data_IF_118810898152
#
_entry.id   IF_118810898152
#
_cell.length_a   1.000
_cell.length_b   1.000
_cell.length_c   1.000
_cell.angle_alpha   90.00
_cell.angle_beta   90.00
_cell.angle_gamma   90.00
#
_symmetry.space_group_name_H-M   'P 1'
#
loop_
_entity.id
_entity.type
_entity.pdbx_description
1 polymer ?
#
# COMPACT_ATOMS: atom_id res chain seq x y z
N UNK A 1 -10.75 2.33 39.00
CA UNK A 1 -11.34 1.44 39.35
C UNK A 1 -10.90 -0.06 38.80
N UNK A 2 -10.79 -0.90 39.21
CA UNK A 2 -10.37 -2.24 38.58
C UNK A 2 -11.44 -2.65 37.44
N UNK A 3 -10.78 -2.83 36.04
CA UNK A 3 -11.58 -2.95 35.17
C UNK A 3 -10.98 -3.80 33.97
N UNK A 4 -11.84 -5.04 33.54
CA UNK A 4 -11.53 -6.02 32.48
C UNK A 4 -11.54 -4.99 31.17
N UNK A 5 -10.75 -6.03 30.21
CA UNK A 5 -10.66 -5.21 28.93
C UNK A 5 -12.06 -5.27 28.01
N UNK A 6 -12.69 -5.88 28.43
CA UNK A 6 -14.16 -5.98 27.60
C UNK A 6 -14.84 -4.73 28.02
N UNK A 7 -15.32 -4.41 29.65
CA UNK A 7 -15.26 -3.09 30.36
C UNK A 7 -14.70 -1.83 29.84
N UNK A 8 -13.40 -2.12 29.48
CA UNK A 8 -12.99 -0.90 28.83
C UNK A 8 -13.08 -0.65 27.00
N UNK A 9 -13.11 -1.54 26.51
CA UNK A 9 -13.75 -1.67 25.24
C UNK A 9 -15.04 -0.94 24.84
N UNK A 10 -15.93 -1.39 25.94
CA UNK A 10 -17.29 -1.17 25.52
C UNK A 10 -17.70 0.48 26.01
N UNK A 11 -16.31 0.75 27.66
CA UNK A 11 -16.55 2.26 27.78
C UNK A 11 -15.77 3.35 26.88
N UNK A 12 -14.84 2.63 25.89
CA UNK A 12 -14.56 3.72 24.92
C UNK A 12 -14.87 3.80 23.62
N UNK A 13 -15.71 2.19 23.17
CA UNK A 13 -16.66 2.47 21.84
C UNK A 13 -17.86 3.29 22.11
N UNK A 14 -18.31 3.65 23.48
CA UNK A 14 -19.11 4.49 23.89
C UNK A 14 -18.81 6.41 23.61
N UNK A 15 -17.65 6.60 24.36
CA UNK A 15 -17.12 7.61 24.05
C UNK A 15 -16.57 7.73 22.44
N UNK A 16 -16.14 7.30 21.97
CA UNK A 16 -15.98 7.54 20.20
C UNK A 16 -17.23 7.44 19.61
N UNK A 17 -18.23 7.02 19.88
CA UNK A 17 -19.59 7.04 19.31
C UNK A 17 -20.18 8.36 19.83
N UNK A 18 -19.94 9.11 21.04
CA UNK A 18 -20.66 10.15 21.51
C UNK A 18 -19.70 10.93 20.79
N UNK A 19 -18.60 11.02 20.65
CA UNK A 19 -17.65 11.97 20.00
C UNK A 19 -17.77 12.00 18.67
N UNK A 20 -18.51 11.15 17.57
CA UNK A 20 -18.74 10.46 16.27
C UNK A 20 -17.71 10.39 15.58
N UNK A 21 -16.75 9.64 16.14
CA UNK A 21 -15.55 8.65 15.64
C UNK A 21 -15.95 8.06 14.86
N UNK A 22 -15.41 7.70 13.62
CA UNK A 22 -15.73 6.43 13.22
C UNK A 22 -15.51 5.19 13.54
N UNK A 23 -15.68 4.00 13.45
CA UNK A 23 -14.97 2.78 13.53
C UNK A 23 -14.92 2.52 15.23
N UNK A 24 -16.01 3.00 15.89
CA UNK A 24 -15.91 3.02 17.44
C UNK A 24 -15.05 1.79 18.09
N UNK A 25 -16.27 1.45 18.06
CA UNK A 25 -15.59 -0.57 18.39
C UNK A 25 -14.23 -0.55 17.73
N UNK A 26 -14.13 -1.08 16.69
CA UNK A 26 -12.74 -1.70 16.37
C UNK A 26 -11.51 -0.45 16.60
N UNK A 27 -11.99 0.50 16.50
CA UNK A 27 -10.69 1.01 17.14
C UNK A 27 -10.34 0.95 18.93
N UNK A 28 -11.98 0.88 19.54
CA UNK A 28 -11.45 0.27 21.41
C UNK A 28 -10.65 -1.26 21.25
N UNK A 29 -11.11 -1.86 20.29
CA UNK A 29 -10.86 -3.50 20.40
C UNK A 29 -9.14 -3.32 19.79
N UNK A 30 -8.83 -2.80 18.61
CA UNK A 30 -7.45 -2.60 18.40
C UNK A 30 -6.52 -1.97 19.60
N UNK A 31 -6.86 -0.95 20.09
CA UNK A 31 -6.28 -0.20 21.23
C UNK A 31 -5.65 -0.88 21.64
N UNK A 32 -7.13 -1.87 23.05
CA UNK A 32 -7.11 -2.32 24.03
C UNK A 32 -6.44 -3.49 23.71
N UNK A 33 -6.24 -4.26 22.34
CA UNK A 33 -5.25 -5.62 21.75
C UNK A 33 -4.33 -5.23 21.95
N UNK A 34 -4.21 -4.22 21.27
CA UNK A 34 -2.36 -3.26 21.02
C UNK A 34 -1.09 -3.25 22.51
N UNK A 35 -2.62 -3.01 23.46
CA UNK A 35 -1.90 -2.73 25.14
C UNK A 35 -1.61 -4.28 25.82
N UNK A 36 -2.55 -5.21 25.39
CA UNK A 36 -2.38 -6.61 25.98
C UNK A 36 -0.98 -7.33 24.98
N UNK A 37 -0.60 -6.62 23.69
CA UNK A 37 0.46 -7.48 22.78
C UNK A 37 -0.28 -8.75 22.30
N UNK A 38 -1.55 -7.91 22.11
CA UNK A 38 -2.72 -9.55 20.63
C UNK A 38 -2.83 -8.39 19.89
N UNK A 39 -2.62 -9.18 18.58
CA UNK A 39 -3.02 -8.86 17.21
C UNK A 39 -4.29 -8.27 17.37
N UNK A 40 -5.13 -9.17 17.67
CA UNK A 40 -7.15 -8.84 17.62
C UNK A 40 -7.21 -9.31 18.80
N UNK A 41 -8.70 -8.65 19.06
CA UNK A 41 -9.64 -8.68 20.50
C UNK A 41 -10.12 -10.09 20.89
N UNK A 42 -10.24 -10.72 19.54
CA UNK A 42 -10.66 -12.18 19.50
C UNK A 42 -9.57 -12.99 19.66
N UNK A 43 -8.05 -12.75 19.54
CA UNK A 43 -7.18 -13.71 19.39
C UNK A 43 -6.43 -13.39 21.28
N UNK A 44 -7.15 -12.56 22.31
CA UNK A 44 -7.09 -12.96 23.09
C UNK A 44 -7.96 -13.97 23.90
N UNK A 45 -6.92 -14.97 25.04
CA UNK A 45 -7.56 -15.53 25.30
C UNK A 45 -8.51 -15.59 26.88
N UNK A 46 -9.26 -16.20 27.08
CA UNK A 46 -10.18 -16.11 27.82
C UNK A 46 -9.84 -15.07 29.37
N UNK A 47 -8.69 -15.92 29.20
CA UNK A 47 -8.08 -15.56 31.14
C UNK A 47 -7.94 -14.10 30.83
N UNK A 48 -7.15 -13.34 29.52
CA UNK A 48 -6.88 -11.96 29.19
C UNK A 48 -8.15 -10.84 29.38
N UNK A 49 -9.05 -11.62 29.18
CA UNK A 49 -10.30 -11.18 28.50
C UNK A 49 -11.11 -10.68 30.43
N UNK A 50 -10.89 -11.45 31.31
CA UNK A 50 -11.65 -11.34 32.48
C UNK A 50 -10.27 -11.53 33.55
N UNK A 51 -8.75 -11.19 33.13
CA UNK A 51 -7.70 -10.46 34.26
C UNK A 51 -8.08 -9.00 34.08
N UNK A 52 -8.09 -8.82 35.04
CA UNK A 52 -8.03 -6.71 35.26
C UNK A 52 -6.99 -6.31 34.72
N UNK A 53 -7.14 -5.37 34.28
CA UNK A 53 -5.77 -4.35 33.85
C UNK A 53 -5.08 -3.88 34.67
N UNK A 54 -3.60 -3.43 34.35
CA UNK A 54 -3.20 -2.82 35.24
C UNK A 54 -2.95 -1.57 35.62
N UNK A 55 -2.54 -0.38 36.48
CA UNK A 55 -2.74 0.95 36.13
C UNK A 55 -2.04 1.55 35.13
N UNK A 56 -1.02 1.05 34.32
CA UNK A 56 0.01 1.20 33.05
C UNK A 56 -0.54 0.79 32.42
N UNK A 57 -1.35 0.02 32.20
CA UNK A 57 -2.00 -0.65 30.90
C UNK A 57 -3.44 0.39 30.75
N UNK A 58 -4.23 0.48 31.42
CA UNK A 58 -5.05 1.69 31.72
C UNK A 58 -4.59 3.32 31.41
N UNK A 59 -3.79 3.38 32.14
CA UNK A 59 -2.86 4.55 30.96
C UNK A 59 -2.81 4.84 29.73
N UNK A 60 -2.42 3.78 29.24
CA UNK A 60 -1.54 2.87 28.12
C UNK A 60 -2.61 3.22 26.82
N UNK A 61 -3.78 3.09 26.97
CA UNK A 61 -4.84 2.58 27.10
C UNK A 61 -5.77 4.14 26.59
N UNK A 62 -5.91 5.01 27.92
CA UNK A 62 -6.08 6.17 27.17
C UNK A 62 -5.64 7.26 26.72
N UNK A 63 -4.11 6.78 27.16
CA UNK A 63 -3.37 8.30 25.90
C UNK A 63 -3.21 7.79 24.37
N UNK A 64 -3.55 6.64 23.82
CA UNK A 64 -3.88 5.93 22.68
C UNK A 64 -5.18 6.55 22.41
N UNK A 65 -6.57 6.22 23.43
CA UNK A 65 -7.84 6.42 22.79
C UNK A 65 -8.20 7.98 22.79
N UNK A 66 -6.95 8.88 23.77
CA UNK A 66 -7.10 10.51 23.39
C UNK A 66 -6.62 10.85 22.20
N UNK A 67 -5.38 10.20 21.89
CA UNK A 67 -5.11 10.46 20.31
C UNK A 67 -6.20 10.41 19.02
N UNK A 68 -7.00 8.97 19.54
CA UNK A 68 -7.92 8.48 18.42
C UNK A 68 -9.01 9.90 18.28
N UNK A 69 -9.20 10.04 19.67
CA UNK A 69 -10.25 11.22 19.93
C UNK A 69 -9.92 12.49 19.28
N UNK A 70 -9.16 12.58 18.72
CA UNK A 70 -8.43 13.69 17.70
C UNK A 70 -8.81 13.74 16.56
N UNK A 71 -9.45 12.38 16.30
CA UNK A 71 -9.65 11.84 14.97
C UNK A 71 -8.19 11.55 14.15
N UNK A 72 -7.25 11.00 15.12
CA UNK A 72 -6.30 10.33 14.46
C UNK A 72 -6.42 9.11 13.65
N UNK A 73 -6.72 8.18 13.17
CA UNK A 73 -6.64 7.28 12.36
C UNK A 73 -6.17 6.34 13.19
N UNK A 74 -6.44 4.79 13.39
CA UNK A 74 -6.69 3.97 14.26
C UNK A 74 -5.10 3.77 14.25
N UNK A 75 -4.30 3.39 12.82
CA UNK A 75 -3.29 3.01 12.62
C UNK A 75 -1.75 3.81 12.73
N UNK A 76 -2.23 5.26 12.93
CA UNK A 76 -1.25 6.24 13.26
C UNK A 76 -1.06 6.11 15.18
N UNK A 77 -2.55 6.15 15.14
CA UNK A 77 -2.31 5.86 17.14
C UNK A 77 -1.71 4.49 17.84
N UNK A 78 -1.69 3.63 17.21
CA UNK A 78 -1.08 2.23 17.28
C UNK A 78 0.65 2.35 17.00
N UNK A 79 0.84 3.52 15.50
CA UNK A 79 2.12 3.17 15.14
C UNK A 79 2.28 2.11 14.14
N UNK A 80 1.68 1.43 13.79
CA UNK A 80 1.62 0.30 13.23
C UNK A 80 0.52 -0.49 12.46
N UNK A 81 0.62 -1.37 11.33
CA UNK A 81 -0.71 -1.93 10.90
C UNK A 81 -0.10 -3.01 9.87
N UNK A 82 -1.00 -4.20 9.78
CA UNK A 82 -1.01 -5.44 9.14
C UNK A 82 -1.75 -4.87 7.42
N UNK A 83 -0.29 -5.65 7.02
CA UNK A 83 -0.44 -5.16 4.98
C UNK A 83 0.07 -7.03 4.75
N UNK A 84 -0.91 -7.33 4.27
CA UNK A 84 -0.81 -8.81 4.05
C UNK A 84 0.05 -10.13 5.17
N UNK A 85 0.96 -10.26 5.25
CA UNK A 85 1.86 -10.94 6.23
C UNK A 85 2.96 -10.38 6.94
N UNK A 86 2.83 -8.78 6.54
CA UNK A 86 3.45 -7.84 7.03
C UNK A 86 2.62 -6.77 8.47
N UNK A 87 3.52 -6.65 8.75
CA UNK A 87 3.49 -5.46 10.32
C UNK A 87 4.26 -4.56 10.21
N UNK A 88 3.95 -3.55 9.44
CA UNK A 88 4.63 -2.30 9.08
C UNK A 88 4.56 -1.29 9.88
N UNK A 89 5.40 -0.44 10.14
CA UNK A 89 5.19 1.17 10.43
C UNK A 89 4.47 1.64 10.22
N UNK A 90 3.56 2.92 10.90
CA UNK A 90 3.02 3.64 10.31
C UNK A 90 2.82 5.38 10.86
N UNK A 91 2.99 6.22 10.28
CA UNK A 91 3.29 7.84 10.89
C UNK A 91 2.35 8.08 9.78
N UNK A 92 1.80 9.52 10.25
CA UNK A 92 1.83 11.07 9.39
C UNK A 92 3.01 11.53 9.29
N UNK A 93 2.69 11.96 8.00
CA UNK A 93 1.42 12.02 7.29
C UNK A 93 1.30 11.18 6.03
N UNK A 94 2.39 10.04 6.04
CA UNK A 94 2.40 8.56 4.81
C UNK A 94 1.01 8.21 4.68
N UNK A 95 0.69 8.02 3.65
CA UNK A 95 -0.59 7.52 3.16
C UNK A 95 -0.73 6.14 4.01
N UNK A 96 -1.56 5.47 4.75
CA UNK A 96 -2.29 4.12 4.81
C UNK A 96 -2.91 2.95 4.06
N UNK A 97 -1.70 2.44 3.89
CA UNK A 97 -2.12 1.06 2.55
C UNK A 97 -3.81 0.93 2.76
N UNK A 98 -4.85 0.65 1.61
CA UNK A 98 -5.64 -0.15 1.60
C UNK A 98 -5.70 -1.32 1.50
N UNK A 99 -6.93 -1.79 2.13
CA UNK A 99 -7.38 -3.13 1.95
C UNK A 99 -7.34 -3.91 0.68
N UNK A 100 -7.65 -2.92 -0.18
CA UNK A 100 -7.72 -3.39 -1.98
C UNK A 100 -6.51 -2.80 -2.10
N UNK A 101 -5.12 -2.28 -1.89
CA UNK A 101 -4.30 -2.52 -2.41
C UNK A 101 -3.38 -4.05 -2.28
N UNK A 102 -4.05 -4.71 -1.54
CA UNK A 102 -3.47 -6.12 -1.30
C UNK A 102 -3.67 -6.71 -2.80
N UNK A 103 -4.66 -6.95 -3.44
CA UNK A 103 -4.75 -7.40 -4.56
C UNK A 103 -4.27 -6.75 -5.58
N UNK A 104 -3.74 -5.44 -5.48
CA UNK A 104 -2.46 -4.75 -6.68
C UNK A 104 -1.06 -6.02 -6.34
N UNK A 105 -0.50 -6.52 -4.96
CA UNK A 105 0.13 -8.10 -4.79
C UNK A 105 0.24 -8.37 -5.38
N UNK A 106 -1.19 -9.52 -5.15
CA UNK A 106 -1.33 -10.97 -5.69
C UNK A 106 -1.25 -10.23 -7.46
N UNK A 107 -1.65 -9.63 -8.25
CA UNK A 107 -1.84 -9.64 -9.46
C UNK A 107 -0.53 -9.63 -9.87
N UNK A 108 0.42 -9.16 -9.33
CA UNK A 108 1.77 -8.53 -9.69
C UNK A 108 2.96 -10.07 -9.50
N UNK A 109 2.78 -11.14 -8.23
CA UNK A 109 3.17 -12.65 -8.27
C UNK A 109 2.89 -13.48 -9.02
N UNK A 110 1.36 -13.49 -9.35
CA UNK A 110 0.58 -13.73 -10.55
C UNK A 110 1.63 -14.13 -11.90
N UNK A 111 1.07 -12.68 -12.31
CA UNK A 111 2.18 -12.52 -13.40
C UNK A 111 3.53 -12.98 -13.28
N UNK A 112 4.52 -12.52 -12.40
CA UNK A 112 5.62 -13.00 -12.27
C UNK A 112 5.88 -14.52 -11.82
N UNK A 113 4.77 -14.89 -11.41
CA UNK A 113 4.88 -16.56 -11.67
C UNK A 113 4.79 -17.13 -12.76
N UNK A 114 3.51 -16.72 -13.69
CA UNK A 114 3.42 -17.47 -14.60
C UNK A 114 4.41 -16.84 -16.08
N UNK A 115 4.84 -15.88 -15.86
CA UNK A 115 5.88 -15.09 -16.76
C UNK A 115 7.24 -16.45 -17.14
N UNK A 116 7.14 -17.37 -15.83
CA UNK A 116 8.78 -17.73 -15.70
C UNK A 116 8.65 -18.98 -15.26
N UNK A 117 7.13 -19.59 -15.37
CA UNK A 117 6.88 -21.27 -15.68
C UNK A 117 6.83 -21.30 -17.32
N UNK A 118 6.10 -20.93 -18.24
CA UNK A 118 5.72 -20.80 -19.59
C UNK A 118 7.74 -21.27 -20.20
N UNK A 119 8.32 -21.12 -19.42
CA UNK A 119 10.30 -21.07 -20.52
C UNK A 119 10.32 -22.57 -20.00
N UNK A 120 9.82 -23.35 -19.33
CA UNK A 120 10.23 -24.30 -18.68
C UNK A 120 8.92 -25.81 -18.87
N UNK A 121 8.92 -25.50 -19.87
CA UNK A 121 8.42 -27.00 -20.44
C UNK A 121 9.01 -28.21 -19.78
N UNK A 122 8.99 -29.20 -18.66
CA UNK A 122 9.15 -30.35 -18.76
C UNK A 122 10.30 -31.07 -19.08
N UNK A 123 11.13 -30.48 -18.35
CA UNK A 123 12.21 -31.34 -17.27
C UNK A 123 12.71 -31.37 -16.23
N UNK A 124 13.10 -31.91 -15.06
CA UNK A 124 13.70 -31.57 -13.95
C UNK A 124 15.33 -31.40 -14.59
N UNK A 125 15.56 -29.64 -14.44
CA UNK A 125 16.91 -29.38 -14.13
C UNK A 125 16.74 -28.00 -14.26
N UNK A 126 17.42 -27.44 -12.56
CA UNK A 126 18.69 -26.27 -12.16
C UNK A 126 18.44 -24.73 -13.38
N UNK A 127 16.75 -24.62 -13.72
CA UNK A 127 17.05 -23.09 -14.53
C UNK A 127 16.97 -22.13 -13.47
N UNK A 128 17.40 -20.46 -13.42
CA UNK A 128 17.52 -19.97 -12.35
C UNK A 128 16.36 -19.01 -12.09
N UNK A 129 16.01 -19.40 -10.77
CA UNK A 129 14.25 -18.61 -9.85
C UNK A 129 14.62 -17.52 -10.90
N UNK A 130 13.46 -17.45 -11.14
CA UNK A 130 12.66 -15.76 -11.52
C UNK A 130 13.41 -14.18 -10.33
N UNK A 131 14.63 -13.75 -11.13
CA UNK A 131 14.66 -12.37 -9.90
C UNK A 131 14.43 -11.24 -11.18
N UNK A 132 12.89 -10.66 -10.77
CA UNK A 132 12.02 -9.63 -11.34
C UNK A 132 12.79 -9.07 -10.70
N UNK A 133 13.31 -7.57 -11.72
CA UNK A 133 12.89 -6.23 -11.03
C UNK A 133 12.03 -5.64 -11.17
N UNK A 134 11.62 -4.86 -10.01
CA UNK A 134 10.09 -4.42 -10.00
C UNK A 134 10.52 -2.72 -9.60
N UNK A 135 10.31 -2.02 -10.05
CA UNK A 135 9.92 -0.34 -9.54
C UNK A 135 8.32 -0.04 -9.26
N UNK A 136 8.57 0.17 -8.05
CA UNK A 136 7.28 0.92 -7.43
C UNK A 136 7.19 2.03 -7.43
N UNK A 137 6.67 3.16 -7.82
CA UNK A 137 6.34 4.24 -8.20
C UNK A 137 5.27 4.74 -6.92
N UNK A 138 5.66 5.97 -5.95
CA UNK A 138 4.81 5.95 -4.88
C UNK A 138 4.59 5.17 -3.41
N UNK A 139 6.02 4.84 -3.05
CA UNK A 139 5.75 3.56 -2.36
C UNK A 139 5.73 3.69 -0.88
N UNK A 140 5.42 4.65 -0.50
CA UNK A 140 4.36 5.32 0.83
C UNK A 140 5.21 4.53 2.21
N UNK A 141 4.60 4.08 2.67
CA UNK A 141 5.06 2.81 4.22
C UNK A 141 5.94 1.78 3.10
N UNK A 142 5.94 1.61 1.90
CA UNK A 142 6.38 0.39 1.78
C UNK A 142 5.92 -1.06 1.59
N UNK A 143 4.35 -0.81 1.59
CA UNK A 143 3.82 -2.04 1.44
C UNK A 143 3.05 -2.70 0.29
N UNK A 144 4.23 -2.22 -0.43
CA UNK A 144 3.54 -2.84 -1.76
C UNK A 144 4.70 -3.45 -2.22
N UNK A 145 6.17 -2.79 -1.94
CA UNK A 145 7.46 -3.11 -2.51
C UNK A 145 7.86 -4.38 -1.49
N UNK A 146 7.36 -4.44 -0.12
CA UNK A 146 8.05 -5.05 1.06
C UNK A 146 7.52 -6.37 0.97
N UNK A 147 5.98 -6.11 0.65
CA UNK A 147 4.87 -7.77 0.14
C UNK A 147 5.84 -8.68 -0.61
N UNK A 148 5.86 -7.45 -2.09
CA UNK A 148 5.84 -8.24 -3.21
C UNK A 148 7.92 -8.56 -3.17
N UNK A 149 8.91 -8.61 -2.19
CA UNK A 149 10.07 -8.99 -1.83
C UNK A 149 10.18 -10.13 -1.13
N UNK A 150 8.60 -10.42 0.10
CA UNK A 150 8.02 -11.31 0.57
C UNK A 150 7.66 -12.52 -0.33
N UNK A 151 7.08 -12.01 -1.08
CA UNK A 151 5.81 -13.29 -2.04
C UNK A 151 7.23 -13.62 -3.43
N UNK A 152 7.79 -12.85 -3.90
CA UNK A 152 8.49 -13.21 -4.70
C UNK A 152 10.28 -13.23 -4.38
N UNK A 153 10.69 -14.42 -3.69
CA UNK A 153 11.95 -14.22 -2.92
C UNK A 153 13.68 -13.87 -3.18
N UNK A 154 13.28 -14.47 -4.78
CA UNK A 154 14.67 -13.68 -5.60
C UNK A 154 14.20 -12.61 -6.23
N UNK A 155 13.35 -11.57 -6.02
CA UNK A 155 13.10 -10.34 -6.78
C UNK A 155 13.80 -9.16 -6.13
N UNK A 156 13.97 -8.04 -6.57
CA UNK A 156 14.87 -6.86 -6.26
C UNK A 156 13.35 -5.64 -6.74
N UNK A 157 13.68 -4.84 -5.70
CA UNK A 157 12.90 -3.51 -5.89
C UNK A 157 13.30 -2.71 -6.00
N UNK A 158 13.02 -1.38 -6.80
CA UNK A 158 13.53 0.20 -7.16
C UNK A 158 11.99 0.43 -6.27
N UNK A 159 12.08 1.26 -5.02
CA UNK A 159 11.18 2.17 -4.25
C UNK A 159 11.31 3.28 -4.70
N UNK A 160 10.60 4.28 -5.41
CA UNK A 160 10.68 5.64 -5.52
C UNK A 160 9.61 6.25 -4.67
N UNK A 161 9.71 7.52 -3.92
CA UNK A 161 8.84 8.57 -3.83
C UNK A 161 9.39 9.87 -3.37
N UNK A 162 8.16 10.34 -3.58
CA UNK A 162 8.34 12.16 -3.67
C UNK A 162 8.65 12.68 -2.21
N UNK A 163 8.06 12.03 -1.30
CA UNK A 163 7.80 12.49 -0.04
C UNK A 163 9.39 11.97 0.87
N UNK A 164 9.66 12.92 1.14
CA UNK A 164 10.66 11.97 2.36
C UNK A 164 10.57 10.99 3.59
N UNK A 165 9.59 11.88 4.02
CA UNK A 165 8.94 10.96 5.09
C UNK A 165 8.19 9.35 4.45
N UNK A 166 7.93 9.37 3.44
CA UNK A 166 7.54 7.95 2.95
C UNK A 166 8.88 7.03 2.55
N UNK A 167 9.95 7.92 2.17
CA UNK A 167 11.28 7.55 1.60
C UNK A 167 11.66 6.62 3.14
N UNK A 168 11.96 7.30 4.14
CA UNK A 168 12.09 7.30 5.64
C UNK A 168 11.47 6.09 5.98
N UNK A 169 10.25 6.03 6.29
CA UNK A 169 9.31 4.99 6.68
C UNK A 169 9.55 4.03 5.81
N UNK A 170 9.94 3.64 4.61
CA UNK A 170 10.00 2.71 3.77
C UNK A 170 11.41 1.86 3.62
N UNK A 171 12.54 3.10 4.25
CA UNK A 171 13.43 2.58 4.65
C UNK A 171 13.73 1.87 5.83
N UNK A 172 12.50 2.24 7.33
CA UNK A 172 12.96 1.86 8.43
C UNK A 172 11.75 0.67 8.56
N UNK A 173 10.81 0.07 7.64
CA UNK A 173 9.75 -0.71 7.51
C UNK A 173 11.04 -2.05 6.81
N UNK A 174 11.78 -1.51 5.38
CA UNK A 174 12.66 -2.65 5.19
C UNK A 174 14.07 -3.22 6.25
N UNK A 175 14.47 -2.47 7.12
CA UNK A 175 15.46 -2.94 7.79
C UNK A 175 14.48 -3.33 9.17
N UNK A 176 13.17 -3.15 9.41
CA UNK A 176 12.86 -4.15 10.70
C UNK A 176 12.78 -5.26 10.15
N UNK A 177 12.42 -5.69 8.65
CA UNK A 177 11.60 -6.79 8.11
C UNK A 177 12.53 -7.67 7.34
N UNK A 178 14.06 -6.48 7.84
CA UNK A 178 15.56 -7.29 7.05
C UNK A 178 15.67 -7.76 5.60
N UNK A 179 14.87 -6.67 4.79
CA UNK A 179 14.68 -7.07 3.56
C UNK A 179 15.59 -5.44 2.56
N UNK A 180 16.44 -4.80 3.52
CA UNK A 180 16.94 -3.70 2.75
C UNK A 180 18.14 -3.99 2.27
N UNK A 181 18.47 -5.32 1.82
CA UNK A 181 19.84 -5.65 0.91
C UNK A 181 19.30 -5.98 -0.49
N UNK A 182 18.01 -6.05 -0.77
CA UNK A 182 16.94 -6.12 -1.83
C UNK A 182 15.51 -4.94 -2.58
N UNK A 183 16.10 -4.11 -1.68
CA UNK A 183 15.38 -3.24 -1.83
C UNK A 183 16.19 -1.38 -2.30
N UNK A 184 16.38 -0.66 -3.37
CA UNK A 184 16.60 0.72 -3.78
C UNK A 184 15.76 1.57 -3.89
N UNK A 185 16.02 2.55 -2.47
CA UNK A 185 14.71 3.40 -2.15
C UNK A 185 15.29 5.11 -2.31
N UNK A 186 14.86 5.11 -3.38
CA UNK A 186 14.84 6.71 -3.91
C UNK A 186 13.85 7.71 -3.51
N UNK A 187 14.36 8.93 -3.27
CA UNK A 187 13.51 10.39 -3.12
C UNK A 187 13.39 11.25 -4.73
N UNK A 188 12.84 10.97 -5.00
CA UNK A 188 12.73 11.70 -6.30
C UNK A 188 10.95 11.67 -6.92
N UNK A 189 10.77 12.75 -7.57
CA UNK A 189 9.57 12.88 -8.00
C UNK A 189 9.59 12.51 -9.68
N UNK A 190 8.23 11.85 -9.52
CA UNK A 190 8.68 10.95 -11.35
C UNK A 190 7.96 12.27 -11.96
N UNK A 191 7.40 12.98 -11.75
CA UNK A 191 7.02 13.95 -12.81
C UNK A 191 8.46 15.04 -13.12
N UNK A 192 9.32 15.33 -12.39
CA UNK A 192 10.46 15.38 -12.54
C UNK A 192 11.64 14.77 -13.55
N UNK A 193 11.98 13.94 -13.11
CA UNK A 193 12.88 12.33 -13.16
C UNK A 193 13.04 12.35 -14.64
N UNK A 194 14.01 11.34 -15.04
CA UNK A 194 14.45 11.01 -15.93
C UNK A 194 14.05 9.33 -15.75
N UNK A 195 13.97 8.31 -16.95
CA UNK A 195 14.27 7.22 -16.78
C UNK A 195 15.29 6.47 -16.38
N UNK A 196 16.27 7.30 -16.44
CA UNK A 196 17.77 6.55 -15.72
C UNK A 196 17.97 7.02 -14.46
N UNK A 197 17.53 8.20 -14.12
CA UNK A 197 17.19 7.79 -12.46
C UNK A 197 16.60 6.65 -11.40
N UNK A 198 15.33 6.35 -12.27
CA UNK A 198 14.90 5.46 -11.80
C UNK A 198 15.01 3.94 -11.97
N UNK A 199 16.34 3.89 -12.57
CA UNK A 199 16.86 2.59 -13.24
C UNK A 199 18.45 2.32 -13.45
N UNK A 200 18.41 2.07 -11.92
CA UNK A 200 19.92 2.13 -11.30
C UNK A 200 20.42 0.36 -11.42
N UNK A 201 19.44 -0.33 -12.02
CA UNK A 201 20.06 -1.30 -12.46
C UNK A 201 19.49 -1.73 -13.76
N UNK A 202 19.05 -0.82 -14.35
CA UNK A 202 18.80 -1.14 -16.34
C UNK A 202 16.95 -1.28 -15.94
N UNK A 203 16.50 -1.28 -17.28
CA UNK A 203 15.17 -1.82 -17.33
C UNK A 203 14.00 -2.88 -16.54
N UNK A 204 13.31 -2.67 -16.12
CA UNK A 204 12.26 -3.42 -15.00
C UNK A 204 11.43 -4.51 -15.35
N UNK A 205 11.41 -5.31 -14.97
CA UNK A 205 10.28 -6.29 -15.51
C UNK A 205 8.43 -5.38 -15.42
N UNK A 206 8.31 -5.20 -13.97
CA UNK A 206 7.29 -4.65 -13.82
C UNK A 206 7.19 -3.32 -13.48
N UNK A 207 6.51 -2.45 -13.38
CA UNK A 207 6.52 -0.80 -13.04
C UNK A 207 5.13 -1.33 -11.60
N UNK A 208 4.67 -1.02 -10.54
CA UNK A 208 3.77 -1.22 -9.56
C UNK A 208 3.50 0.68 -8.85
N UNK A 209 2.24 1.05 -9.04
CA UNK A 209 1.83 2.16 -8.62
C UNK A 209 0.43 2.26 -7.45
N UNK A 210 0.54 2.49 -6.56
CA UNK A 210 -0.96 3.29 -6.29
C UNK A 210 -0.77 4.52 -5.89
N UNK A 211 -1.01 5.02 -7.55
CA UNK A 211 -0.87 6.86 -7.43
C UNK A 211 -1.76 7.35 -7.00
N UNK A 212 -1.61 8.70 -6.56
CA UNK A 212 -2.22 9.69 -6.22
C UNK A 212 -3.69 9.76 -7.78
N UNK A 213 -5.12 8.92 -7.69
CA UNK A 213 -5.81 8.81 -8.45
C UNK A 213 -7.27 9.73 -8.11
N UNK A 214 -7.27 10.40 -6.69
CA UNK A 214 -8.86 10.74 -6.31
C UNK A 214 -8.94 12.30 -7.41
N UNK A 215 -10.10 12.32 -7.74
CA UNK A 215 -10.58 13.24 -8.39
C UNK A 215 -10.63 14.80 -7.46
N UNK A 216 -9.81 15.83 -8.16
CA UNK A 216 -9.94 16.82 -7.63
C UNK A 216 -11.06 17.66 -6.97
N UNK A 217 -12.47 17.59 -7.68
CA UNK A 217 -13.65 17.70 -6.94
C UNK A 217 -14.39 16.89 -6.14
N UNK A 218 -13.65 15.63 -5.87
CA UNK A 218 -13.70 14.27 -4.68
C UNK A 218 -12.86 14.81 -3.54
N UNK A 219 -12.18 15.55 -3.38
CA UNK A 219 -11.20 15.76 -2.66
C UNK A 219 -12.00 16.10 -1.29
N UNK A 220 -12.80 17.21 -1.74
CA UNK A 220 -13.68 18.01 -0.52
C UNK A 220 -14.64 16.87 0.06
N UNK A 221 -14.68 15.89 -0.45
CA UNK A 221 -15.77 14.70 0.40
C UNK A 221 -14.98 14.02 1.30
N UNK A 222 -13.70 14.07 0.97
CA UNK A 222 -12.57 13.14 2.34
C UNK A 222 -13.37 12.99 3.63
N UNK A 223 -12.88 11.54 4.56
CA UNK A 223 -13.28 12.13 5.72
C UNK A 223 -12.32 12.83 6.80
N UNK A 224 -12.66 13.28 7.53
CA UNK A 224 -11.93 14.51 8.49
C UNK A 224 -10.27 13.69 9.37
N UNK A 225 -10.58 12.49 9.17
CA UNK A 225 -9.60 11.84 9.85
C UNK A 225 -8.20 11.32 8.55
N UNK A 226 -8.42 11.73 7.46
CA UNK A 226 -7.65 11.77 6.17
C UNK A 226 -7.37 13.17 6.09
N UNK A 227 -8.64 14.04 5.96
CA UNK A 227 -7.70 15.42 5.44
C UNK A 227 -6.68 15.91 7.01
N UNK A 228 -7.17 15.70 8.15
CA UNK A 228 -5.88 15.89 8.97
C UNK A 228 -4.73 14.99 9.35
N UNK A 229 -4.83 14.03 8.44
CA UNK A 229 -3.83 13.16 9.07
C UNK A 229 -2.58 12.60 7.88
N UNK A 230 -3.33 12.36 6.33
CA UNK A 230 -2.45 12.00 5.58
C UNK A 230 -2.14 12.98 4.49
N UNK A 231 -1.10 12.83 3.76
CA UNK A 231 -0.59 14.09 3.06
C UNK A 231 -1.96 14.05 1.63
N UNK A 232 -2.43 15.18 1.52
CA UNK A 232 -3.39 15.36 0.54
C UNK A 232 -2.66 15.18 -1.42
N UNK A 233 -1.17 15.65 -1.00
CA UNK A 233 -0.63 15.43 -2.29
C UNK A 233 -0.54 14.00 -2.76
N UNK A 234 -0.53 12.81 -1.96
CA UNK A 234 -0.54 11.67 -1.69
C UNK A 234 -1.89 11.40 -2.60
N UNK A 235 -2.83 12.16 -2.39
CA UNK A 235 -3.93 11.19 -3.00
C UNK A 235 -4.47 12.10 -4.02
N UNK A 236 -4.54 13.42 -4.21
CA UNK A 236 -5.01 14.20 -5.49
C UNK A 236 -4.87 13.66 -6.53
N UNK A 237 -5.08 13.05 -7.23
CA UNK A 237 -4.45 12.65 -8.93
C UNK A 237 -4.87 14.20 -10.04
N UNK A 238 -5.17 15.15 -9.53
CA UNK A 238 -5.79 16.41 -10.65
C UNK A 238 -7.43 16.45 -10.61
N UNK A 239 -7.62 17.14 -11.85
CA UNK A 239 -8.73 17.68 -12.24
C UNK A 239 -9.56 16.07 -12.55
N UNK A 240 -9.06 15.39 -13.21
CA UNK A 240 -9.71 13.73 -13.40
C UNK A 240 -9.01 12.73 -13.36
N UNK A 241 -8.33 13.11 -11.78
CA UNK A 241 -7.29 11.59 -11.17
C UNK A 241 -5.76 11.11 -12.21
N UNK A 242 -5.97 11.66 -13.59
CA UNK A 242 -4.79 10.73 -14.25
C UNK A 242 -3.53 11.50 -14.34
N UNK A 243 -2.93 12.45 -13.62
CA UNK A 243 -2.04 13.24 -13.62
C UNK A 243 -1.23 12.60 -13.69
N UNK A 244 -0.68 11.53 -12.22
CA UNK A 244 0.23 10.75 -12.17
C UNK A 244 0.17 9.55 -12.81
N UNK A 245 -0.75 8.97 -13.53
CA UNK A 245 -1.25 7.66 -14.09
C UNK A 245 -0.95 7.99 -15.62
N UNK A 246 -1.13 9.11 -16.41
CA UNK A 246 -0.47 9.33 -17.41
C UNK A 246 1.18 9.85 -17.80
N UNK A 247 1.40 10.11 -16.56
CA UNK A 247 3.20 10.24 -16.12
C UNK A 247 4.00 8.88 -16.31
N UNK A 248 3.27 8.09 -15.45
CA UNK A 248 4.00 6.59 -15.10
C UNK A 248 3.84 6.02 -16.23
N UNK A 249 2.65 6.05 -17.27
CA UNK A 249 2.56 5.70 -18.69
C UNK A 249 3.11 5.85 -19.65
N UNK A 250 3.71 7.25 -20.01
CA UNK A 250 4.13 8.10 -20.71
C UNK A 250 6.12 7.54 -20.72
N UNK A 251 6.70 7.44 -19.01
CA UNK A 251 7.89 6.53 -18.92
C UNK A 251 7.77 5.17 -19.25
N UNK A 252 6.94 4.82 -18.94
CA UNK A 252 6.76 2.40 -19.17
C UNK A 252 7.39 2.74 -20.12
N UNK A 253 7.82 2.86 -21.49
CA UNK A 253 8.49 2.31 -22.13
C UNK A 253 10.04 1.98 -22.46
N UNK A 254 10.62 3.29 -21.56
CA UNK A 254 12.03 3.79 -21.14
C UNK A 254 12.10 2.87 -19.94
N UNK A 255 10.98 2.54 -19.28
CA UNK A 255 11.29 1.79 -17.79
C UNK A 255 11.39 0.18 -18.06
N UNK A 256 10.54 -0.33 -19.01
CA UNK A 256 10.63 -1.61 -19.17
C UNK A 256 11.11 -2.36 -20.16
N UNK A 257 11.53 -3.31 -20.02
CA UNK A 257 11.71 -4.46 -20.94
C UNK A 257 11.20 -4.95 -21.75
N UNK A 258 11.41 -5.06 -22.93
CA UNK A 258 10.51 -5.74 -24.27
C UNK A 258 9.46 -6.95 -22.97
N UNK A 259 8.00 -6.73 -23.17
CA UNK A 259 6.99 -7.68 -22.70
C UNK A 259 7.11 -7.85 -20.99
N UNK A 260 7.89 -6.32 -20.58
CA UNK A 260 7.61 -6.03 -19.12
C UNK A 260 6.01 -5.47 -19.11
N UNK A 261 5.75 -5.13 -18.14
CA UNK A 261 4.01 -4.31 -17.19
C UNK A 261 3.74 -3.81 -16.23
N UNK A 262 3.02 -2.86 -16.36
CA UNK A 262 2.54 -1.83 -15.54
C UNK A 262 1.77 -2.23 -14.74
N UNK A 263 1.00 -2.12 -13.37
CA UNK A 263 0.30 -2.49 -12.82
C UNK A 263 0.03 -1.74 -11.82
N UNK A 264 -1.43 -0.63 -11.94
CA UNK A 264 -2.20 0.62 -11.47
C UNK A 264 -3.04 0.33 -10.43
N UNK A 265 -3.05 0.72 -9.36
CA UNK A 265 -4.40 0.83 -8.71
C UNK A 265 -5.16 1.99 -9.25
N UNK A 266 -6.52 2.47 -9.68
CA UNK A 266 -7.29 3.15 -10.35
C UNK A 266 -8.66 3.34 -9.37
N UNK A 267 -9.40 4.85 -9.90
CA UNK A 267 -10.31 5.07 -9.48
C UNK A 267 -11.21 4.09 -10.78
N UNK A 268 -12.89 3.46 -10.12
CA UNK A 268 -13.16 2.95 -11.11
C UNK A 268 -13.95 3.38 -12.67
N UNK A 269 -13.48 4.91 -12.60
CA UNK A 269 -14.07 5.98 -13.50
C UNK A 269 -12.90 5.87 -14.63
N UNK A 270 -11.62 5.90 -14.17
CA UNK A 270 -10.34 5.34 -15.31
C UNK A 270 -10.13 4.19 -16.20
N UNK A 271 -10.72 3.31 -15.79
CA UNK A 271 -10.37 2.11 -17.09
C UNK A 271 -10.26 2.23 -18.58
N UNK A 272 -11.86 3.19 -18.86
CA UNK A 272 -12.16 3.87 -20.23
C UNK A 272 -11.18 4.84 -20.31
N UNK A 273 -10.81 5.89 -19.18
CA UNK A 273 -10.06 6.60 -19.67
C UNK A 273 -8.16 6.36 -19.93
N UNK A 274 -7.74 5.46 -19.18
CA UNK A 274 -7.02 5.40 -19.75
C UNK A 274 -6.90 4.30 -21.18
N UNK A 275 -7.76 3.41 -21.51
CA UNK A 275 -7.80 3.10 -23.05
C UNK A 275 -8.12 3.95 -23.81
N UNK A 276 -8.55 5.04 -23.70
CA UNK A 276 -8.86 5.87 -24.81
C UNK A 276 -7.30 6.98 -24.74
N UNK A 277 -6.79 7.11 -23.48
CA UNK A 277 -5.63 7.62 -23.69
C UNK A 277 -4.68 7.12 -24.52
N UNK A 278 -4.50 5.57 -24.29
CA UNK A 278 -3.74 4.70 -24.76
C UNK A 278 -3.64 4.39 -26.33
N UNK A 279 -5.35 4.60 -26.77
CA UNK A 279 -5.12 4.66 -27.93
C UNK A 279 -4.85 6.17 -28.43
N UNK A 280 -4.64 6.86 -27.83
CA UNK A 280 -4.00 8.14 -28.25
C UNK A 280 -2.64 8.44 -28.61
N UNK A 281 -1.81 7.87 -27.71
CA UNK A 281 -0.65 7.24 -27.95
C UNK A 281 0.00 5.62 -28.35
N UNK A 282 -0.46 5.49 -29.69
CA UNK A 282 0.22 4.52 -30.32
C UNK A 282 1.79 3.83 -30.18
N UNK A 283 2.16 5.33 -30.37
CA UNK A 283 4.02 5.21 -30.20
C UNK A 283 4.46 4.44 -28.56
N UNK A 284 4.33 4.87 -28.30
CA UNK A 284 3.97 4.26 -26.73
C UNK A 284 4.55 2.69 -26.63
N UNK A 285 3.57 1.46 -27.41
CA UNK A 285 3.48 0.36 -27.97
C UNK A 285 3.18 -0.08 -26.28
N UNK A 286 2.12 0.44 -25.74
CA UNK A 286 1.43 0.19 -24.35
C UNK A 286 0.31 -0.55 -24.47
N UNK A 287 -0.09 -1.86 -24.14
CA UNK A 287 -1.53 -1.93 -24.27
C UNK A 287 -2.52 -2.58 -23.23
N UNK A 288 -3.66 -1.91 -22.88
CA UNK A 288 -4.18 -2.64 -21.48
C UNK A 288 -4.92 -3.99 -22.15
N UNK A 289 -3.84 -4.85 -21.37
CA UNK A 289 -4.58 -6.61 -21.39
C UNK A 289 -5.13 -7.15 -20.82
N UNK A 290 -5.60 -6.36 -19.25
CA UNK A 290 -6.85 -6.39 -18.04
C UNK A 290 -7.28 -5.46 -17.40
N UNK A 291 -8.30 -5.36 -16.73
CA UNK A 291 -9.29 -4.82 -15.86
C UNK A 291 -9.61 -5.29 -14.86
N UNK A 292 -9.21 -5.46 -13.36
CA UNK A 292 -9.07 -6.67 -12.51
C UNK A 292 -9.92 -5.68 -11.47
N UNK A 293 -11.41 -6.10 -10.81
CA UNK A 293 -11.71 -6.04 -9.49
C UNK A 293 -11.02 -6.41 -8.39
N UNK A 294 -11.95 -5.47 -7.55
CA UNK A 294 -11.49 -5.58 -6.02
C UNK A 294 -11.87 -6.76 -5.58
N UNK A 295 -11.64 -7.07 -4.13
CA UNK A 295 -13.20 -7.66 -3.38
C UNK A 295 -14.14 -7.30 -3.60
N UNK A 296 -14.57 -6.54 -3.70
CA UNK A 296 -15.49 -5.09 -3.71
C UNK A 296 -16.53 -5.43 -5.06
N UNK A 297 -16.13 -6.14 -6.45
CA UNK A 297 -16.35 -6.13 -7.65
C UNK A 297 -16.25 -4.51 -8.28
N UNK A 298 -15.27 -3.85 -7.38
CA UNK A 298 -14.83 -2.66 -8.53
C UNK A 298 -13.86 -2.61 -9.22
N UNK A 299 -13.82 -2.27 -10.74
CA UNK A 299 -12.69 -1.82 -11.36
C UNK A 299 -11.22 -1.35 -11.00
N UNK A 300 -10.79 -2.00 -10.31
CA UNK A 300 -9.60 -1.10 -9.63
C UNK A 300 -8.31 -1.51 -9.84
N UNK A 301 -7.83 -1.99 -10.50
CA UNK A 301 -6.52 -2.41 -11.11
C UNK A 301 -6.37 -2.88 -12.78
N UNK A 302 -5.16 -2.08 -13.32
CA UNK A 302 -5.03 -2.10 -14.59
C UNK A 302 -3.82 -2.83 -14.91
N UNK A 303 -3.77 -3.89 -16.02
CA UNK A 303 -2.31 -4.33 -16.21
C UNK A 303 -2.39 -3.75 -17.86
N UNK A 304 -1.11 -3.39 -17.70
CA UNK A 304 -0.46 -2.64 -19.48
C UNK A 304 0.66 -3.45 -19.44
N UNK A 305 0.47 -3.72 -21.06
CA UNK A 305 2.19 -4.66 -21.35
C UNK A 305 2.46 -3.49 -22.26
N UNK A 306 3.73 -3.67 -22.35
CA UNK A 306 4.84 -3.18 -22.94
C UNK A 306 4.90 -4.09 -24.28
N UNK A 307 4.59 -3.84 -25.61
CA UNK A 307 4.55 -4.65 -26.94
C UNK A 307 5.69 -5.29 -26.99
N UNK A 308 6.35 -6.31 -27.31
CA UNK A 308 7.86 -6.88 -28.24
C UNK A 308 8.19 -6.30 -29.29
N UNK A 309 9.42 -5.24 -29.13
CA UNK A 309 10.05 -4.66 -30.50
C UNK A 309 10.49 -5.95 -31.25
#
# INVERSE_FOLDING_TARGET
>A
GLVTAAEVVKYWQKVFEANGIPEARESSEYIVSFVLGAKTFQSLNSRLLCTLLTAVQQEQIQQLSTKRLERMPVQYVLGEWDFQDLTLKMRPPVFIPRPETEDLVSLVVEEGCWKYEEGNSGLLCSAAVPRPVILEIGCGSGAVALSLLCRLPQSRVIAVDKEEAAVDLTRENAQRLQLQDRIHILHQDVSSCSAKQLLPWGPVDFVVSNPPYIFHEDMATLAPEILGYEDLDALDGGDDGMRVITTILALAPSLLKDSGSVFLEVDPRHPRMVDNWLQRHPELLLTLCAVHEDFCGKPRFLHIQKQGS
#
